data_IF_001853973239
#
_entry.id   IF_001853973239
#
_cell.length_a   1.000
_cell.length_b   1.000
_cell.length_c   1.000
_cell.angle_alpha   90.00
_cell.angle_beta   90.00
_cell.angle_gamma   90.00
#
_symmetry.space_group_name_H-M   'P 1'
#
loop_
_entity.id
_entity.type
_entity.pdbx_description
1 polymer ?
#
# COMPACT_ATOMS: atom_id res chain seq x y z
N UNK A 1 -0.69 47.77 -9.32
CA UNK A 1 -0.61 46.53 -9.88
C UNK A 1 0.54 45.43 -9.83
N UNK A 2 1.57 45.48 -9.11
CA UNK A 2 3.09 44.27 -8.49
C UNK A 2 1.75 44.10 -7.60
N UNK A 3 1.36 43.75 -6.53
CA UNK A 3 0.57 43.38 -5.05
C UNK A 3 -0.74 41.89 -5.37
N UNK A 4 -1.28 42.25 -7.07
CA UNK A 4 -2.48 41.48 -7.44
C UNK A 4 -1.39 39.99 -8.10
N UNK A 5 -0.46 40.39 -8.53
CA UNK A 5 0.95 39.30 -9.18
C UNK A 5 0.77 38.62 -7.96
N UNK A 6 1.39 39.14 -6.90
CA UNK A 6 2.22 38.35 -5.79
C UNK A 6 0.87 37.41 -5.33
N UNK A 7 -0.61 37.74 -5.29
CA UNK A 7 -1.70 36.76 -4.68
C UNK A 7 -1.86 35.83 -5.48
N UNK A 8 -1.94 35.74 -6.91
CA UNK A 8 -1.68 35.12 -7.89
C UNK A 8 -0.90 33.72 -8.13
N UNK A 9 0.22 33.94 -7.64
CA UNK A 9 1.22 33.30 -7.46
C UNK A 9 1.38 32.27 -6.50
N UNK A 10 0.95 32.92 -5.35
CA UNK A 10 0.63 32.13 -4.37
C UNK A 10 -0.98 30.92 -4.40
N UNK A 11 -1.55 31.35 -4.78
CA UNK A 11 -3.05 30.46 -5.36
C UNK A 11 -2.66 28.76 -6.19
N UNK A 12 -1.40 29.00 -7.36
CA UNK A 12 -0.98 27.71 -8.04
C UNK A 12 -0.34 27.01 -7.36
N UNK A 13 -0.20 27.37 -6.04
CA UNK A 13 0.92 26.41 -5.64
C UNK A 13 0.14 25.31 -4.37
N UNK A 14 -1.13 25.62 -4.54
CA UNK A 14 -2.03 24.74 -2.97
C UNK A 14 -2.61 23.70 -3.95
N UNK A 15 -2.84 23.41 -5.14
CA UNK A 15 -3.63 22.32 -5.91
C UNK A 15 -3.11 20.79 -6.38
N UNK A 16 -1.49 20.76 -5.99
CA UNK A 16 -1.23 19.60 -6.13
C UNK A 16 -1.59 18.49 -4.96
N UNK A 17 -2.21 18.50 -4.78
CA UNK A 17 -3.06 16.44 -4.03
C UNK A 17 -2.71 15.49 -4.71
N UNK A 18 -1.59 14.76 -4.57
CA UNK A 18 -1.48 13.55 -5.41
C UNK A 18 -2.33 12.92 -4.96
N UNK A 19 -3.36 12.55 -5.67
CA UNK A 19 -4.10 11.19 -5.52
C UNK A 19 -3.29 10.15 -4.71
N UNK A 20 -3.60 9.33 -3.60
CA UNK A 20 -2.74 8.57 -3.03
C UNK A 20 -3.32 7.00 -3.67
N UNK A 21 -2.57 6.26 -4.26
CA UNK A 21 -2.39 5.18 -4.93
C UNK A 21 -3.62 4.02 -4.34
N UNK A 22 -4.63 4.23 -4.75
CA UNK A 22 -6.10 3.48 -4.12
C UNK A 22 -5.96 2.31 -4.52
N UNK A 23 -6.01 1.21 -3.57
CA UNK A 23 -6.09 -0.29 -3.67
C UNK A 23 -7.46 -0.62 -3.67
N UNK A 24 -7.88 -1.28 -4.91
CA UNK A 24 -9.09 -1.76 -5.05
C UNK A 24 -9.04 -3.49 -4.91
N UNK A 25 -9.89 -4.41 -4.39
CA UNK A 25 -10.20 -5.75 -4.35
C UNK A 25 -11.58 -5.66 -4.46
N UNK A 26 -11.71 -6.98 -5.28
CA UNK A 26 -13.07 -8.16 -5.90
C UNK A 26 -12.91 -9.12 -5.24
N UNK A 27 -14.48 -9.78 -4.85
CA UNK A 27 -14.44 -10.70 -4.62
C UNK A 27 -13.54 -11.86 -5.35
N UNK A 28 -13.24 -13.11 -4.79
CA UNK A 28 -11.85 -13.55 -4.96
C UNK A 28 -10.54 -12.94 -5.52
N UNK A 29 -10.76 -12.31 -5.20
CA UNK A 29 -9.12 -11.67 -5.10
C UNK A 29 -7.91 -12.65 -5.00
N UNK A 30 -6.69 -12.98 -4.49
CA UNK A 30 -5.68 -13.37 -4.20
C UNK A 30 -4.45 -12.36 -3.89
N UNK A 31 -4.78 -12.34 -2.68
CA UNK A 31 -3.39 -11.10 -2.11
C UNK A 31 -2.60 -11.68 -1.24
N UNK A 32 -1.46 -12.08 -1.89
CA UNK A 32 -0.04 -12.54 -1.67
C UNK A 32 1.12 -11.91 -0.70
N UNK A 33 1.38 -11.86 0.41
CA UNK A 33 2.42 -11.65 0.77
C UNK A 33 3.80 -12.31 0.69
N UNK A 34 4.27 -11.18 0.12
CA UNK A 34 5.61 -11.72 -0.28
C UNK A 34 6.86 -11.13 0.39
N UNK A 35 8.48 -12.08 0.44
CA UNK A 35 9.33 -10.83 1.33
C UNK A 35 10.31 -11.74 1.80
N UNK A 36 11.53 -11.19 2.69
CA UNK A 36 11.87 -12.27 3.45
C UNK A 36 11.78 -11.93 4.86
N UNK A 37 12.85 -12.38 5.80
CA UNK A 37 12.29 -12.71 7.11
C UNK A 37 11.69 -11.67 7.81
N UNK A 38 11.67 -10.12 7.56
CA UNK A 38 10.56 -9.12 7.94
C UNK A 38 9.20 -9.91 7.68
N UNK A 39 8.91 -10.01 6.22
CA UNK A 39 7.49 -10.24 5.91
C UNK A 39 6.82 -11.94 6.50
N UNK A 40 7.97 -12.64 6.91
CA UNK A 40 7.71 -13.59 7.80
C UNK A 40 7.17 -13.72 9.09
N UNK A 41 7.83 -12.46 9.91
CA UNK A 41 7.61 -11.87 11.02
C UNK A 41 6.14 -11.23 11.20
N UNK A 42 6.00 -10.05 10.07
CA UNK A 42 4.78 -9.47 10.00
C UNK A 42 3.42 -10.42 9.52
N UNK A 43 3.43 -11.46 8.65
CA UNK A 43 2.54 -12.44 8.34
C UNK A 43 2.66 -13.04 9.91
N UNK A 44 3.42 -13.45 10.67
CA UNK A 44 3.38 -14.62 11.97
C UNK A 44 2.09 -13.52 12.92
N UNK A 45 2.55 -11.96 12.99
CA UNK A 45 1.86 -11.19 13.73
C UNK A 45 -0.03 -10.86 13.21
N UNK A 46 -0.24 -11.27 11.85
CA UNK A 46 -1.32 -11.01 11.16
C UNK A 46 -1.83 -9.86 11.54
N UNK A 47 -1.20 -8.45 11.94
CA UNK A 47 -1.84 -7.57 11.95
C UNK A 47 -1.94 -6.87 10.40
N UNK A 48 -1.20 -6.75 9.19
CA UNK A 48 -2.04 -6.38 8.34
C UNK A 48 -2.90 -7.54 7.30
N UNK A 49 -2.90 -8.35 7.30
CA UNK A 49 -4.08 -9.01 7.07
C UNK A 49 -5.38 -8.81 7.90
N UNK A 50 -5.20 -8.52 9.09
CA UNK A 50 -6.51 -7.97 10.17
C UNK A 50 -6.74 -6.68 9.40
N UNK A 51 -5.88 -5.81 9.22
CA UNK A 51 -6.55 -4.63 8.72
C UNK A 51 -6.80 -4.72 7.23
N UNK A 52 -6.66 -5.55 6.32
CA UNK A 52 -6.86 -5.45 4.92
C UNK A 52 -8.14 -6.94 5.24
N UNK A 53 -8.64 -7.20 6.40
CA UNK A 53 -9.74 -8.14 6.12
C UNK A 53 -10.77 -7.01 6.65
N UNK A 54 -10.90 -6.10 8.00
CA UNK A 54 -11.56 -5.48 7.73
C UNK A 54 -11.95 -4.38 7.24
N UNK A 55 -11.36 -3.76 6.24
CA UNK A 55 -11.05 -2.62 5.59
C UNK A 55 -12.46 -3.23 4.20
N UNK A 56 -11.75 -4.39 3.71
CA UNK A 56 -12.24 -5.06 2.30
C UNK A 56 -13.14 -6.59 3.20
N UNK A 57 -14.03 -6.00 4.02
CA UNK A 57 -14.55 -6.70 4.78
C UNK A 57 -16.07 -7.52 3.68
N UNK A 58 -16.40 -6.54 2.67
CA UNK A 58 -17.46 -7.05 1.56
C UNK A 58 -17.20 -7.68 0.60
N UNK A 59 -15.73 -7.79 0.01
CA UNK A 59 -15.15 -8.43 -1.58
C UNK A 59 -15.03 -9.59 -0.35
N UNK A 60 -14.19 -9.78 0.75
CA UNK A 60 -13.88 -10.66 1.14
C UNK A 60 -12.39 -11.72 0.54
N UNK A 61 -11.37 -10.92 -0.11
CA UNK A 61 -10.58 -11.37 -0.41
C UNK A 61 -9.61 -12.56 0.00
N UNK A 62 -9.04 -13.71 -0.91
CA UNK A 62 -8.05 -14.44 -0.26
C UNK A 62 -6.76 -14.19 -0.01
N UNK A 63 -6.44 -14.16 1.23
CA UNK A 63 -4.88 -14.55 1.37
C UNK A 63 -3.79 -15.45 1.53
N UNK A 64 -2.30 -15.10 1.28
CA UNK A 64 -1.89 -15.95 0.75
C UNK A 64 -0.20 -15.29 1.84
N UNK A 65 0.45 -16.62 2.43
CA UNK A 65 1.65 -16.53 2.62
C UNK A 65 2.56 -16.65 1.83
N UNK A 66 3.32 -15.93 1.24
CA UNK A 66 4.27 -17.06 0.04
C UNK A 66 5.96 -16.50 0.65
N UNK A 67 6.45 -15.71 2.40
CA UNK A 67 7.29 -15.34 2.46
C UNK A 67 8.27 -16.58 3.12
N UNK A 68 9.46 -15.96 2.71
CA UNK A 68 10.43 -17.03 3.71
C UNK A 68 11.35 -16.59 3.90
N UNK A 69 11.97 -17.31 4.75
CA UNK A 69 13.43 -16.68 5.71
C UNK A 69 14.88 -16.64 4.76
N UNK A 70 15.76 -15.15 4.51
CA UNK A 70 16.67 -15.24 3.82
C UNK A 70 16.25 -15.19 1.99
N UNK A 71 14.49 -14.87 1.83
CA UNK A 71 14.48 -14.17 0.60
C UNK A 71 14.82 -12.92 -0.03
N UNK A 72 15.67 -13.44 -1.40
CA UNK A 72 16.03 -11.77 -1.92
C UNK A 72 15.92 -11.60 -3.35
N UNK A 73 16.18 -10.73 -3.86
CA UNK A 73 15.46 -10.46 -5.22
C UNK A 73 16.36 -11.08 -6.41
N UNK A 74 17.88 -11.58 -5.40
CA UNK A 74 18.78 -11.93 -6.51
C UNK A 74 18.79 -13.73 -5.63
N UNK A 75 19.69 -14.25 -6.77
CA UNK A 75 19.89 -15.56 -6.59
C UNK A 75 20.69 -15.60 -5.24
N UNK A 76 20.74 -16.82 -4.13
CA UNK A 76 21.50 -16.89 -3.23
C UNK A 76 23.40 -17.16 -3.70
N UNK A 77 24.08 -16.21 -3.48
CA UNK A 77 25.71 -16.41 -4.14
C UNK A 77 26.21 -17.29 -3.51
#
# INVERSE_FOLDING_TARGET
>A
MRLLFFISLSISSFLTFAAEPTISLVKDDVVVFLGGTDMVRAQRSGHLETLLTWHFREETPKFRDMSWEADTVFALG
#
